data_IF_879871353067
#
_entry.id   IF_879871353067
#
_cell.length_a   1.000
_cell.length_b   1.000
_cell.length_c   1.000
_cell.angle_alpha   90.00
_cell.angle_beta   90.00
_cell.angle_gamma   90.00
#
_symmetry.space_group_name_H-M   'P 1'
#
loop_
_entity.id
_entity.type
_entity.pdbx_description
1 polymer ?
#
# COMPACT_ATOMS: atom_id res chain seq x y z
N UNK A 1 21.64 22.04 2.18
CA UNK A 1 21.47 20.93 2.53
C UNK A 1 20.11 19.73 2.58
N UNK A 2 19.76 18.85 2.60
CA UNK A 2 18.39 18.01 2.35
C UNK A 2 18.34 18.00 4.22
N UNK A 3 17.25 18.28 4.07
CA UNK A 3 16.34 18.18 5.56
C UNK A 3 16.23 16.65 6.09
N UNK A 4 16.87 16.47 7.15
CA UNK A 4 16.82 14.75 8.03
C UNK A 4 14.97 14.49 8.27
N UNK A 5 14.92 13.51 8.30
CA UNK A 5 13.55 13.01 8.55
C UNK A 5 13.34 13.38 9.97
N UNK A 6 12.00 13.59 10.38
CA UNK A 6 11.68 14.26 11.83
C UNK A 6 11.54 12.44 12.31
N UNK A 7 10.92 11.67 12.15
CA UNK A 7 10.53 10.46 12.31
C UNK A 7 10.99 8.91 11.47
N UNK A 8 11.04 8.05 11.37
CA UNK A 8 11.18 6.28 10.81
C UNK A 8 10.33 5.47 11.48
N UNK A 9 9.25 4.93 11.12
CA UNK A 9 7.81 4.17 10.86
C UNK A 9 8.55 2.31 9.90
N UNK A 10 9.73 2.08 10.22
CA UNK A 10 9.86 0.89 9.31
C UNK A 10 8.53 -0.31 9.57
N UNK A 11 8.09 -0.57 10.40
CA UNK A 11 6.33 -1.45 10.90
C UNK A 11 5.12 -1.03 9.15
N UNK A 12 5.79 0.04 8.49
CA UNK A 12 4.85 0.46 7.65
C UNK A 12 5.40 -0.65 7.01
N UNK A 13 6.27 -1.52 6.84
CA UNK A 13 6.99 -1.87 5.25
C UNK A 13 6.09 -3.39 5.39
N UNK A 14 5.34 -3.58 7.05
CA UNK A 14 4.76 -4.79 7.06
C UNK A 14 3.07 -4.82 7.07
N UNK A 15 2.70 -3.70 6.17
CA UNK A 15 1.63 -3.60 6.13
C UNK A 15 0.77 -4.50 4.97
N UNK A 16 -0.19 -5.44 5.55
CA UNK A 16 -0.61 -6.64 4.49
C UNK A 16 -1.50 -6.06 2.99
N UNK A 17 -1.32 -6.72 2.14
CA UNK A 17 -2.38 -6.56 1.18
C UNK A 17 -3.53 -6.17 1.27
N UNK A 18 -4.10 -5.50 0.35
CA UNK A 18 -5.71 -5.29 0.41
C UNK A 18 -6.46 -6.48 0.23
N UNK A 19 -7.13 -7.24 1.15
CA UNK A 19 -8.04 -7.98 0.60
C UNK A 19 -8.70 -8.29 -0.29
N UNK A 20 -8.81 -9.01 -1.44
CA UNK A 20 -9.27 -8.83 -2.92
C UNK A 20 -10.71 -8.70 -2.97
N UNK A 21 -11.56 -8.35 -1.64
CA UNK A 21 -13.09 -8.20 -1.78
C UNK A 21 -13.04 -6.85 -1.77
N UNK A 22 -12.19 -5.85 -1.48
CA UNK A 22 -11.87 -4.94 -1.32
C UNK A 22 -11.26 -4.19 -2.26
N UNK A 23 -10.86 -4.72 -3.45
CA UNK A 23 -10.37 -4.15 -4.20
C UNK A 23 -11.25 -3.05 -4.77
N UNK A 24 -11.06 -1.32 -5.75
CA UNK A 24 -11.52 -0.98 -5.73
C UNK A 24 -12.37 0.06 -5.01
N UNK A 25 -12.14 -0.81 -3.90
CA UNK A 25 -12.97 0.01 -2.60
C UNK A 25 -12.10 1.28 -1.96
N UNK A 26 -11.88 2.11 -1.75
CA UNK A 26 -10.80 3.28 -1.56
C UNK A 26 -11.21 4.11 -1.19
N UNK A 27 -10.76 5.48 -0.46
CA UNK A 27 -10.92 6.43 0.46
C UNK A 27 -10.77 7.54 -0.88
N UNK A 28 -9.76 6.82 -1.95
CA UNK A 28 -9.43 8.37 -2.81
C UNK A 28 -10.63 8.32 -4.26
N UNK A 29 -11.74 7.21 -4.18
CA UNK A 29 -12.49 7.15 -5.28
C UNK A 29 -13.73 7.69 -4.02
N UNK A 30 -13.80 7.20 -3.43
CA UNK A 30 -15.11 7.89 -2.07
C UNK A 30 -15.44 9.10 -1.76
N UNK A 31 -14.02 9.83 -1.48
CA UNK A 31 -14.25 11.09 -1.17
C UNK A 31 -13.49 12.02 -2.04
N UNK A 32 -12.90 11.28 -3.50
CA UNK A 32 -12.56 12.37 -4.58
C UNK A 32 -11.29 12.93 -4.26
N UNK A 33 -11.01 13.56 -5.38
CA UNK A 33 -9.28 13.91 -5.67
C UNK A 33 -8.78 15.07 -5.02
N UNK A 34 -10.26 16.21 -4.62
CA UNK A 34 -9.26 17.16 -3.86
C UNK A 34 -8.92 16.60 -1.94
N UNK A 35 -9.48 16.25 -1.24
CA UNK A 35 -9.67 15.17 -0.15
C UNK A 35 -8.18 14.77 -0.38
N UNK A 36 -7.82 13.75 -1.70
CA UNK A 36 -6.99 13.12 -1.65
C UNK A 36 -5.52 13.81 -1.66
N UNK A 37 -5.95 14.74 -2.74
CA UNK A 37 -4.44 15.83 -3.10
C UNK A 37 -4.30 16.58 -1.49
N UNK A 38 -5.34 16.90 -0.63
CA UNK A 38 -5.10 17.89 0.41
C UNK A 38 -4.36 16.66 1.43
N UNK A 39 -4.91 15.16 1.67
CA UNK A 39 -3.92 14.20 2.82
C UNK A 39 -2.91 13.85 2.62
N UNK A 40 -2.46 13.19 0.63
CA UNK A 40 -0.80 13.16 0.60
C UNK A 40 -0.15 14.21 0.88
N UNK A 41 -0.69 15.46 0.29
CA UNK A 41 0.26 16.88 0.82
C UNK A 41 0.92 17.03 2.05
N UNK A 42 -0.39 16.77 2.87
CA UNK A 42 -0.16 16.76 4.42
C UNK A 42 0.83 15.46 5.00
N UNK A 43 0.72 14.49 4.48
CA UNK A 43 1.48 13.43 4.57
C UNK A 43 3.02 13.86 4.49
N UNK A 44 2.92 14.19 3.02
CA UNK A 44 4.15 14.29 2.41
C UNK A 44 5.42 15.77 3.49
N UNK A 45 4.73 16.62 3.74
CA UNK A 45 5.43 17.86 4.78
C UNK A 45 5.55 17.06 5.82
N UNK A 46 4.68 16.37 6.66
CA UNK A 46 4.67 16.20 7.86
C UNK A 46 6.09 15.34 8.58
N UNK A 47 6.87 15.03 7.58
CA UNK A 47 8.36 14.30 7.70
C UNK A 47 9.03 14.84 6.66
N UNK A 48 9.06 16.19 6.69
CA UNK A 48 10.17 16.72 5.88
C UNK A 48 10.75 16.33 4.26
N UNK A 49 9.19 15.61 3.75
CA UNK A 49 9.47 14.71 2.45
C UNK A 49 10.41 13.68 2.44
N UNK A 50 10.76 13.10 3.67
CA UNK A 50 11.14 11.73 3.47
C UNK A 50 10.18 10.54 3.97
N UNK A 51 10.86 9.49 3.47
CA UNK A 51 9.73 8.43 3.35
C UNK A 51 9.57 7.73 4.64
N UNK A 52 8.33 7.52 5.28
CA UNK A 52 7.96 7.14 6.61
C UNK A 52 8.63 6.13 6.89
N UNK A 53 8.64 4.75 6.06
CA UNK A 53 9.47 4.01 6.44
C UNK A 53 10.97 3.97 6.71
N UNK A 54 11.44 4.10 5.78
CA UNK A 54 12.95 4.17 5.31
C UNK A 54 13.65 6.03 5.61
N UNK A 55 12.71 6.54 5.87
CA UNK A 55 13.25 8.04 6.15
C UNK A 55 14.49 8.40 4.91
N UNK A 56 14.16 8.05 3.75
CA UNK A 56 14.53 8.94 2.30
C UNK A 56 14.02 10.00 1.73
N UNK A 57 14.78 11.01 1.53
CA UNK A 57 13.91 12.41 1.08
C UNK A 57 13.63 12.22 0.32
N UNK A 58 12.45 12.77 -0.85
CA UNK A 58 12.40 12.14 -2.11
C UNK A 58 13.69 12.71 -3.03
N UNK A 59 14.30 13.66 -2.81
CA UNK A 59 15.44 14.06 -3.66
C UNK A 59 16.37 12.91 -4.09
N UNK A 60 16.30 11.49 -2.86
CA UNK A 60 17.39 10.73 -2.93
C UNK A 60 16.72 9.14 -3.35
N UNK A 61 15.48 9.28 -3.91
CA UNK A 61 14.62 8.15 -3.86
C UNK A 61 15.56 7.76 -5.67
N UNK A 62 15.30 6.57 -5.09
CA UNK A 62 16.16 5.71 -7.01
C UNK A 62 15.73 6.27 -7.82
N UNK A 63 14.07 5.71 -7.90
CA UNK A 63 13.61 6.00 -8.95
C UNK A 63 12.95 7.51 -9.41
N UNK A 64 12.16 8.33 -8.56
CA UNK A 64 11.79 9.28 -9.09
C UNK A 64 12.43 10.32 -7.78
N UNK A 65 11.31 11.97 -7.85
CA UNK A 65 11.85 12.91 -7.10
C UNK A 65 10.82 13.14 -6.23
N UNK A 66 10.21 12.22 -6.09
CA UNK A 66 9.17 12.46 -5.13
C UNK A 66 8.48 11.29 -4.23
N UNK A 67 7.38 11.86 -3.30
CA UNK A 67 6.72 10.57 -2.41
C UNK A 67 5.31 9.90 -3.00
N UNK A 68 5.62 8.87 -2.82
CA UNK A 68 4.33 7.80 -3.12
C UNK A 68 3.35 8.32 -1.67
N UNK A 69 1.86 7.93 -1.88
CA UNK A 69 1.18 8.16 -0.87
C UNK A 69 0.40 7.06 -0.49
N UNK A 70 0.71 6.81 0.61
CA UNK A 70 -0.49 5.28 0.55
C UNK A 70 -1.34 5.38 2.00
N UNK A 71 -2.38 4.53 1.10
CA UNK A 71 -3.48 4.10 2.17
C UNK A 71 -3.24 3.36 3.07
N UNK A 72 -2.73 3.43 4.86
CA UNK A 72 -2.22 2.77 6.04
C UNK A 72 -3.96 2.60 6.71
N UNK A 73 -3.63 1.13 6.49
CA UNK A 73 -5.39 0.34 7.39
C UNK A 73 -4.98 -0.41 8.32
N UNK A 74 -6.23 -0.20 9.39
CA UNK A 74 -6.20 -1.60 10.10
C UNK A 74 -7.32 -2.46 9.87
N UNK A 75 -6.79 -4.01 9.57
CA UNK A 75 -7.69 -4.85 8.86
C UNK A 75 -8.50 -5.92 10.04
N UNK A 76 -9.68 -6.19 10.38
CA UNK A 76 -9.73 -7.31 11.18
C UNK A 76 -10.49 -8.42 9.66
N UNK A 77 -9.72 -9.43 9.82
CA UNK A 77 -9.94 -10.54 8.71
C UNK A 77 -11.29 -11.35 9.00
N UNK A 78 -11.25 -11.86 10.73
CA UNK A 78 -12.11 -12.41 11.07
C UNK A 78 -13.69 -11.36 10.90
N UNK A 79 -13.86 -10.67 11.05
CA UNK A 79 -15.20 -9.67 10.20
C UNK A 79 -15.39 -9.33 9.21
N UNK A 80 -14.04 -9.07 8.43
CA UNK A 80 -13.99 -8.46 7.19
C UNK A 80 -13.88 -6.95 7.12
N UNK A 81 -13.41 -6.63 8.19
CA UNK A 81 -13.77 -4.82 8.28
C UNK A 81 -12.18 -4.45 8.31
N UNK A 82 -12.25 -3.24 7.27
CA UNK A 82 -10.97 -2.43 7.01
C UNK A 82 -11.22 -1.03 7.14
N UNK A 83 -10.50 -0.72 7.77
CA UNK A 83 -10.42 1.20 8.51
C UNK A 83 -9.23 1.72 8.16
N UNK A 84 -9.64 2.86 7.63
CA UNK A 84 -8.42 3.59 7.37
C UNK A 84 -8.06 4.42 8.36
N UNK A 85 -6.83 4.25 8.64
CA UNK A 85 -5.54 4.30 9.61
C UNK A 85 -5.18 5.97 9.27
N UNK A 86 -4.58 5.76 8.29
CA UNK A 86 -3.71 7.22 7.91
C UNK A 86 -3.39 7.52 6.62
N UNK A 87 -2.89 8.28 5.85
CA UNK A 87 -2.35 9.06 4.84
C UNK A 87 -0.62 8.93 4.97
N UNK A 88 -0.11 7.28 4.53
CA UNK A 88 1.52 7.71 4.77
C UNK A 88 2.22 7.58 3.38
N UNK A 89 3.35 8.82 3.80
CA UNK A 89 4.03 8.73 2.66
C UNK A 89 5.74 7.49 2.63
N UNK A 90 5.81 7.11 1.15
CA UNK A 90 6.58 6.57 0.82
C UNK A 90 7.85 6.66 -0.29
N UNK A 91 8.74 6.15 -0.49
CA UNK A 91 9.83 6.28 -1.52
C UNK A 91 9.05 5.17 -2.51
N UNK A 92 9.49 5.46 -3.58
CA UNK A 92 9.62 4.19 -5.17
C UNK A 92 9.58 2.92 -4.67
N UNK A 93 10.58 2.68 -3.28
CA UNK A 93 11.43 1.27 -3.42
C UNK A 93 10.87 0.49 -1.92
N UNK A 94 10.25 1.84 -1.15
CA UNK A 94 8.93 1.50 -0.11
C UNK A 94 7.37 0.89 -0.89
N UNK A 95 7.43 1.74 -1.43
CA UNK A 95 6.00 1.27 -1.83
C UNK A 95 5.53 0.27 -2.56
N UNK A 96 6.68 -0.06 -3.59
CA UNK A 96 6.48 -0.84 -4.10
C UNK A 96 6.93 -2.34 -3.48
N UNK A 97 7.42 -1.92 -2.46
CA UNK A 97 8.07 -3.37 -1.77
C UNK A 97 6.56 -3.93 -0.98
N UNK A 98 5.64 -2.81 -0.33
CA UNK A 98 4.46 -3.34 0.43
C UNK A 98 3.67 -3.83 -1.14
N UNK A 99 3.46 -3.60 -1.82
CA UNK A 99 3.13 -3.67 -2.58
C UNK A 99 4.24 -4.73 -3.87
N UNK A 100 5.05 -6.00 -3.33
CA UNK A 100 5.47 -6.91 -3.79
C UNK A 100 4.70 -8.26 -4.86
N UNK A 101 3.75 -8.01 -4.43
CA UNK A 101 2.47 -8.70 -5.08
C UNK A 101 2.45 -8.56 -6.54
N UNK A 102 1.94 -7.34 -6.61
CA UNK A 102 1.28 -6.11 -7.84
C UNK A 102 2.62 -6.09 -8.66
N UNK A 103 4.05 -6.08 -8.19
CA UNK A 103 5.16 -5.66 -8.16
C UNK A 103 5.91 -7.09 -8.95
N UNK A 104 5.44 -8.16 -8.55
CA UNK A 104 5.95 -9.51 -9.22
C UNK A 104 5.20 -9.48 -10.40
N UNK A 105 3.85 -9.31 -10.25
CA UNK A 105 2.88 -9.32 -12.05
C UNK A 105 3.47 -8.31 -12.67
N UNK A 106 3.79 -6.97 -12.85
CA UNK A 106 4.38 -6.15 -13.90
C UNK A 106 5.76 -6.93 -14.01
N UNK A 107 6.85 -7.41 -13.42
CA UNK A 107 7.78 -8.28 -13.96
C UNK A 107 8.12 -9.24 -14.96
N UNK A 108 6.95 -10.46 -14.21
CA UNK A 108 6.26 -11.10 -15.02
C UNK A 108 5.36 -10.51 -16.54
N UNK A 109 5.38 -9.37 -16.64
CA UNK A 109 4.84 -8.65 -17.92
C UNK A 109 6.15 -7.83 -18.31
N UNK A 110 7.49 -7.58 -17.90
CA UNK A 110 8.29 -7.29 -18.59
C UNK A 110 8.17 -5.33 -18.53
N UNK A 111 7.38 -5.32 -17.25
CA UNK A 111 7.45 -3.74 -17.19
C UNK A 111 8.20 -3.46 -16.16
N UNK A 112 8.71 -4.18 -15.62
CA UNK A 112 9.42 -3.95 -14.51
C UNK A 112 10.83 -4.66 -14.86
N UNK A 113 12.51 -4.03 -14.60
CA UNK A 113 13.35 -5.02 -14.95
C UNK A 113 13.91 -5.60 -13.66
N UNK A 114 14.48 -6.78 -14.11
CA UNK A 114 14.79 -7.85 -12.81
C UNK A 114 15.74 -7.13 -11.51
N UNK A 115 16.30 -6.62 -12.51
CA UNK A 115 17.65 -5.75 -11.06
C UNK A 115 16.69 -4.64 -10.25
N UNK A 116 15.63 -3.84 -11.09
CA UNK A 116 15.17 -2.88 -10.26
C UNK A 116 14.28 -3.79 -8.83
N UNK A 117 13.47 -4.88 -9.51
CA UNK A 117 12.48 -6.11 -8.59
C UNK A 117 13.54 -6.30 -7.76
N UNK A 118 14.81 -7.18 -7.86
CA UNK A 118 15.85 -7.27 -6.65
C UNK A 118 16.21 -6.38 -6.32
N UNK A 119 16.87 -5.29 -6.90
CA UNK A 119 16.74 -4.14 -5.52
C UNK A 119 15.47 -3.62 -4.41
N UNK A 120 14.26 -3.27 -4.70
CA UNK A 120 13.33 -3.21 -3.93
C UNK A 120 13.22 -4.05 -3.08
N UNK A 121 12.91 -5.44 -3.76
CA UNK A 121 12.82 -6.62 -2.51
C UNK A 121 14.30 -6.87 -1.44
N UNK A 122 15.68 -6.46 -1.69
CA UNK A 122 16.45 -6.68 -1.35
C UNK A 122 16.34 -4.95 0.08
N UNK A 123 16.01 -4.16 -0.86
CA UNK A 123 15.47 -2.65 0.20
C UNK A 123 15.33 -2.99 1.28
N UNK A 124 13.59 -3.56 0.60
CA UNK A 124 12.46 -3.66 1.86
C UNK A 124 13.32 -4.59 3.72
N UNK A 125 13.95 -5.84 2.75
CA UNK A 125 14.18 -6.83 3.33
C UNK A 125 15.43 -6.36 4.39
N UNK A 126 16.29 -5.86 3.87
CA UNK A 126 17.20 -5.06 5.26
C UNK A 126 16.93 -4.33 5.69
N UNK A 127 15.30 -3.13 5.37
CA UNK A 127 14.71 -2.66 6.67
C UNK A 127 14.34 -3.62 7.64
N UNK A 128 13.72 -4.29 7.07
CA UNK A 128 13.11 -5.26 7.96
C UNK A 128 13.91 -5.83 8.77
N UNK A 129 14.64 -6.31 9.12
CA UNK A 129 16.13 -7.52 8.72
C UNK A 129 16.65 -6.39 10.45
N UNK A 130 17.11 -5.12 9.84
CA UNK A 130 17.75 -4.16 10.55
C UNK A 130 16.93 -3.69 12.10
N UNK A 131 15.19 -3.75 11.58
CA UNK A 131 14.95 -3.43 12.41
C UNK A 131 14.57 -4.57 13.67
N UNK A 132 14.56 -5.62 13.01
CA UNK A 132 14.61 -7.03 13.97
C UNK A 132 12.69 -7.17 14.05
N UNK A 133 12.09 -6.48 12.52
CA UNK A 133 11.05 -6.70 12.55
C UNK A 133 10.45 -7.92 12.03
N UNK A 134 9.29 -8.84 12.57
CA UNK A 134 8.68 -9.59 11.83
C UNK A 134 7.77 -9.48 11.44
N UNK A 135 7.30 -10.35 10.11
CA UNK A 135 6.11 -10.45 9.35
C UNK A 135 4.68 -11.19 9.85
N UNK A 136 3.75 -10.14 9.92
CA UNK A 136 2.92 -10.78 10.46
C UNK A 136 2.24 -12.46 9.81
N UNK A 137 2.07 -12.95 10.38
CA UNK A 137 1.34 -14.60 10.14
C UNK A 137 -0.21 -14.08 9.39
N UNK A 138 -0.15 -15.07 8.89
CA UNK A 138 -1.36 -15.40 8.06
C UNK A 138 -2.69 -15.63 9.12
N UNK A 139 -3.81 -14.53 8.99
CA UNK A 139 -5.37 -14.77 9.38
C UNK A 139 -5.61 -16.24 9.72
N UNK A 140 -5.79 -16.73 10.89
CA UNK A 140 -6.51 -18.28 11.00
C UNK A 140 -8.09 -17.99 10.26
N UNK A 141 -8.20 -16.97 10.93
CA UNK A 141 -10.07 -17.04 10.19
C UNK A 141 -10.03 -15.77 9.62
N UNK A 142 -11.18 -15.98 8.52
CA UNK A 142 -10.70 -14.81 7.32
C UNK A 142 -12.83 -15.24 6.82
N UNK A 143 -13.37 -13.87 6.76
CA UNK A 143 -14.33 -13.43 6.79
C UNK A 143 -14.90 -14.01 5.61
N UNK A 144 -16.37 -13.96 4.96
CA UNK A 144 -16.72 -14.42 3.57
C UNK A 144 -17.07 -13.14 3.18
N UNK A 145 -16.66 -13.41 1.50
CA UNK A 145 -16.67 -12.45 0.82
C UNK A 145 -17.45 -11.29 0.51
N UNK A 146 -19.00 -11.67 1.52
CA UNK A 146 -19.77 -10.73 1.12
C UNK A 146 -19.90 -9.82 2.67
N UNK A 147 -19.37 -10.00 3.91
CA UNK A 147 -18.79 -9.47 4.80
C UNK A 147 -17.59 -8.30 4.62
N UNK A 148 -16.87 -7.87 3.79
CA UNK A 148 -15.57 -7.65 3.55
C UNK A 148 -16.55 -5.83 3.30
N UNK A 149 -15.70 -4.75 4.12
CA UNK A 149 -16.26 -3.59 4.02
C UNK A 149 -15.35 -2.85 4.48
N UNK A 150 -14.84 -1.32 3.66
CA UNK A 150 -14.27 -0.45 4.10
C UNK A 150 -15.45 0.35 5.09
N UNK A 151 -14.86 0.55 6.33
CA UNK A 151 -15.15 1.58 7.36
C UNK A 151 -14.27 2.81 6.84
N UNK A 152 -15.28 3.85 6.82
CA UNK A 152 -14.83 5.06 6.67
C UNK A 152 -16.11 6.41 7.19
N UNK A 153 -15.34 7.48 7.93
CA UNK A 153 -16.16 8.30 8.76
C UNK A 153 -17.57 7.64 9.15
N UNK A 154 -17.21 6.63 9.56
CA UNK A 154 -18.61 5.65 10.14
C UNK A 154 -19.26 4.81 9.53
N UNK A 155 -18.96 5.31 8.21
CA UNK A 155 -19.64 4.47 6.94
C UNK A 155 -19.23 3.57 6.18
N UNK A 156 -19.93 1.99 6.19
CA UNK A 156 -19.61 1.27 5.18
C UNK A 156 -20.14 1.29 3.93
N UNK A 157 -18.56 0.68 3.28
CA UNK A 157 -18.16 1.03 1.94
C UNK A 157 -18.07 -0.68 1.61
N UNK A 158 -19.14 -1.59 0.68
CA UNK A 158 -18.48 -2.98 0.14
C UNK A 158 -17.96 -3.16 -1.47
N UNK A 159 -18.05 -4.31 -1.12
CA UNK A 159 -17.09 -4.80 -2.42
C UNK A 159 -18.50 -4.40 -3.74
N UNK A 160 -17.76 -3.82 -4.96
CA UNK A 160 -18.39 -4.12 -5.88
C UNK A 160 -18.70 -5.62 -6.92
N UNK A 161 -17.94 -6.68 -6.26
CA UNK A 161 -17.79 -7.78 -6.52
C UNK A 161 -18.89 -8.49 -5.85
N UNK A 162 -19.75 -9.37 -5.94
CA UNK A 162 -20.61 -10.33 -4.98
C UNK A 162 -19.71 -11.78 -4.95
N UNK A 163 -18.73 -12.00 -5.53
CA UNK A 163 -17.66 -13.20 -5.24
C UNK A 163 -16.38 -13.19 -5.60
N UNK A 164 -15.83 -14.39 -5.63
CA UNK A 164 -14.23 -14.50 -6.29
C UNK A 164 -14.36 -14.71 -7.77
N UNK A 165 -15.05 -15.07 -8.27
CA UNK A 165 -15.39 -15.24 -9.61
C UNK A 165 -15.49 -13.89 -10.80
N UNK A 166 -16.57 -13.27 -10.04
CA UNK A 166 -16.45 -12.29 -10.88
C UNK A 166 -15.28 -11.06 -10.45
N UNK A 167 -14.66 -11.40 -9.77
CA UNK A 167 -13.23 -10.27 -9.23
C UNK A 167 -12.20 -11.02 -9.94
N UNK A 168 -11.84 -11.91 -10.41
CA UNK A 168 -11.02 -12.97 -11.67
C UNK A 168 -11.94 -12.41 -13.07
N UNK A 169 -13.25 -12.19 -13.33
CA UNK A 169 -13.58 -12.02 -14.62
C UNK A 169 -12.97 -10.56 -14.57
N UNK A 170 -13.32 -9.79 -13.77
CA UNK A 170 -13.16 -7.99 -13.98
C UNK A 170 -11.65 -8.31 -14.40
N UNK A 171 -10.71 -8.48 -13.59
CA UNK A 171 -9.48 -8.49 -13.79
C UNK A 171 -8.42 -9.27 -14.82
N UNK A 172 -9.16 -10.25 -15.17
CA UNK A 172 -8.70 -11.02 -16.18
C UNK A 172 -9.10 -10.53 -17.48
N UNK A 173 -10.42 -9.39 -17.53
CA UNK A 173 -10.59 -9.30 -18.98
C UNK A 173 -9.57 -7.87 -19.01
N UNK A 174 -9.33 -7.04 -18.14
CA UNK A 174 -8.82 -5.95 -18.61
C UNK A 174 -7.24 -6.64 -18.27
N UNK A 175 -6.67 -7.58 -18.50
CA UNK A 175 -5.51 -7.74 -19.18
C UNK A 175 -5.38 -8.29 -20.48
N UNK A 176 -6.45 -8.14 -21.23
CA UNK A 176 -6.17 -8.60 -22.77
C UNK A 176 -6.72 -6.66 -23.72
N UNK A 177 -6.59 -6.16 -22.84
CA UNK A 177 -7.00 -4.59 -23.71
C UNK A 177 -5.59 -4.09 -23.41
#
# INVERSE_FOLDING_TARGET
>A
MVQKPIFVRPEILLHSNIPKPLHSVNPRTIKGKDWWNEKRKKAYAANNFCCWACGVHKSKDKFHNHLEAHEYYDIDYEKGEMRLKEIVALCHTCHNYIHSGRLSMILLKGEVSEDDFEYIMAYGRDIIDKNKLTLPLLPEKIAEWSQWHLILDGEKHFSPFKSYHEWVEHYQTQEEE
#
